data_IF_443803606469
#
_entry.id   IF_443803606469
#
_cell.length_a   1.000
_cell.length_b   1.000
_cell.length_c   1.000
_cell.angle_alpha   90.00
_cell.angle_beta   90.00
_cell.angle_gamma   90.00
#
_symmetry.space_group_name_H-M   'P 1'
#
loop_
_entity.id
_entity.type
_entity.pdbx_description
1 polymer ?
#
# COMPACT_ATOMS: atom_id res chain seq x y z
N UNK A 1 -4.43 -9.57 16.54
CA UNK A 1 -4.20 -8.23 15.24
C UNK A 1 -4.56 -8.37 14.39
N UNK A 2 -5.25 -7.62 13.42
CA UNK A 2 -5.42 -7.89 12.13
C UNK A 2 -4.24 -7.77 11.28
N UNK A 3 -3.65 -8.52 10.33
CA UNK A 3 -2.53 -8.36 8.72
C UNK A 3 -2.97 -8.15 8.12
N UNK A 4 -2.34 -7.45 6.76
CA UNK A 4 -2.31 -6.64 5.86
C UNK A 4 -1.08 -7.23 5.25
N UNK A 5 -1.03 -7.88 4.38
CA UNK A 5 -0.14 -8.08 2.96
C UNK A 5 -0.25 -7.67 2.44
N UNK A 6 0.69 -6.01 1.98
CA UNK A 6 0.92 -5.45 0.85
C UNK A 6 2.31 -6.24 -0.21
N UNK A 7 1.89 -6.24 -1.59
CA UNK A 7 2.45 -6.72 -2.44
C UNK A 7 3.01 -5.96 -3.66
N UNK A 8 3.99 -5.30 -3.61
CA UNK A 8 4.25 -3.68 -4.08
C UNK A 8 5.95 -3.16 -4.54
N UNK A 9 6.18 -2.19 -5.29
CA UNK A 9 7.43 -1.93 -4.78
C UNK A 9 7.35 -1.04 -3.55
N UNK A 10 8.76 -0.88 -4.13
CA UNK A 10 9.57 -0.09 -2.42
C UNK A 10 10.22 1.16 -3.08
N UNK A 11 9.45 2.19 -2.58
CA UNK A 11 10.12 3.23 -2.76
C UNK A 11 10.96 3.85 -1.60
N UNK A 12 12.48 4.13 -2.36
CA UNK A 12 13.23 4.81 -1.36
C UNK A 12 13.08 5.62 -0.74
N UNK A 13 12.40 7.00 -0.91
CA UNK A 13 11.63 7.78 -0.62
C UNK A 13 10.78 8.19 0.53
N UNK A 14 9.97 6.49 0.67
CA UNK A 14 8.98 6.25 1.19
C UNK A 14 7.72 7.24 1.42
N UNK A 15 7.47 7.80 0.20
CA UNK A 15 6.24 8.69 0.24
C UNK A 15 4.73 7.52 -0.88
N UNK A 16 5.58 6.85 -1.63
CA UNK A 16 4.91 5.47 -1.85
C UNK A 16 4.97 3.60 -1.96
N UNK A 17 5.12 2.91 -2.60
CA UNK A 17 5.17 1.82 -2.56
C UNK A 17 4.70 1.33 -1.29
N UNK A 18 5.44 0.30 -0.51
CA UNK A 18 5.21 -0.44 0.34
C UNK A 18 5.41 0.14 1.41
N UNK A 19 6.30 1.25 1.62
CA UNK A 19 6.79 2.07 2.76
C UNK A 19 5.22 3.21 2.81
N UNK A 20 4.27 3.55 1.96
CA UNK A 20 2.87 3.91 1.89
C UNK A 20 2.19 3.27 2.73
N UNK A 21 2.17 1.94 2.49
CA UNK A 21 1.17 1.16 2.33
C UNK A 21 1.49 0.32 3.95
N UNK A 22 2.31 -0.21 3.94
CA UNK A 22 2.74 -0.26 5.92
C UNK A 22 2.49 1.00 7.11
N UNK A 23 2.70 2.08 6.31
CA UNK A 23 1.92 3.53 6.95
C UNK A 23 0.87 3.31 7.73
N UNK A 24 0.13 3.40 6.04
CA UNK A 24 -1.21 3.33 6.38
C UNK A 24 -1.84 2.02 7.03
N UNK A 25 -1.43 1.01 7.13
CA UNK A 25 -1.60 -0.10 7.89
C UNK A 25 -1.46 0.17 9.29
N UNK A 26 -0.62 0.27 9.36
CA UNK A 26 -0.13 0.96 11.08
C UNK A 26 -1.05 2.23 11.42
N UNK A 27 -1.33 3.28 10.50
CA UNK A 27 -2.04 4.16 11.21
C UNK A 27 -3.85 3.46 11.40
N UNK A 28 -4.14 2.64 10.77
CA UNK A 28 -5.02 1.79 11.37
C UNK A 28 -5.18 0.90 12.33
N UNK A 29 -4.26 0.60 12.85
CA UNK A 29 -3.62 -0.27 13.76
C UNK A 29 -3.92 -1.62 13.52
N UNK A 30 -3.43 -2.06 11.74
CA UNK A 30 -3.02 -2.98 11.28
C UNK A 30 -1.96 -3.57 11.30
N UNK A 31 -1.33 -4.70 11.90
CA UNK A 31 -0.08 -5.03 11.16
C UNK A 31 0.26 -5.10 10.13
N UNK A 32 1.68 -5.12 9.65
CA UNK A 32 1.56 -4.90 8.14
C UNK A 32 2.55 -5.79 7.63
N UNK A 33 2.43 -6.75 6.61
CA UNK A 33 3.82 -7.80 6.34
C UNK A 33 3.96 -6.95 4.64
N UNK A 34 4.91 -7.49 3.53
CA UNK A 34 5.10 -7.00 2.25
C UNK A 34 5.99 -8.38 1.83
N UNK A 35 5.90 -8.06 0.28
CA UNK A 35 6.32 -8.68 -0.43
C UNK A 35 6.72 -7.77 -1.62
N UNK A 36 8.08 -7.70 -1.65
CA UNK A 36 8.59 -7.16 -2.82
C UNK A 36 8.62 -7.03 -4.28
N UNK A 37 8.29 -6.76 -5.26
CA UNK A 37 8.07 -6.74 -6.43
C UNK A 37 9.11 -6.17 -7.16
N UNK A 38 10.08 -5.04 -6.41
CA UNK A 38 10.79 -3.96 -7.44
C UNK A 38 11.63 -3.28 -6.17
N UNK A 39 12.84 -2.95 -6.27
CA UNK A 39 13.35 -1.87 -5.46
C UNK A 39 13.84 -0.65 -6.73
N UNK A 40 13.06 0.97 -6.04
CA UNK A 40 13.06 1.62 -6.82
C UNK A 40 14.54 2.88 -6.42
N UNK A 41 15.59 3.22 -7.16
CA UNK A 41 15.82 4.49 -6.49
C UNK A 41 15.30 5.59 -6.86
N UNK A 42 14.62 6.16 -5.60
CA UNK A 42 13.12 7.04 -6.17
C UNK A 42 13.21 8.40 -4.86
N UNK A 43 12.91 9.27 -4.95
CA UNK A 43 13.13 10.51 -4.47
C UNK A 43 11.63 11.51 -4.64
N UNK A 44 11.66 12.72 -4.02
CA UNK A 44 10.90 12.92 -4.43
C UNK A 44 10.44 14.09 -5.83
N UNK A 45 11.36 13.91 -6.50
CA UNK A 45 11.85 14.37 -8.07
C UNK A 45 11.74 13.05 -8.69
N UNK A 46 11.60 11.91 -9.04
CA UNK A 46 10.97 10.87 -9.49
C UNK A 46 11.91 9.43 -9.25
N UNK A 47 11.98 8.80 -9.78
CA UNK A 47 12.95 7.53 -10.02
C UNK A 47 13.98 7.48 -11.26
N UNK A 48 15.44 6.83 -10.30
CA UNK A 48 16.14 7.09 -10.91
C UNK A 48 16.90 6.31 -11.60
N UNK A 49 16.28 5.10 -10.84
CA UNK A 49 16.42 4.11 -11.31
C UNK A 49 15.89 2.89 -10.75
N UNK A 50 15.55 0.98 -11.48
CA UNK A 50 14.67 0.20 -10.80
C UNK A 50 15.30 -1.13 -11.08
N UNK A 51 15.59 -1.46 -9.87
CA UNK A 51 15.90 -3.03 -9.66
C UNK A 51 14.64 -4.12 -9.85
N UNK A 52 14.38 -4.37 -10.72
CA UNK A 52 13.33 -5.73 -11.03
C UNK A 52 13.60 -6.78 -9.37
N UNK A 53 12.62 -7.29 -8.67
CA UNK A 53 13.07 -8.84 -8.11
C UNK A 53 12.09 -9.59 -8.60
N UNK A 54 13.16 -11.15 -8.85
CA UNK A 54 12.63 -11.82 -9.53
C UNK A 54 11.38 -12.44 -9.32
N UNK A 55 10.53 -13.09 -10.15
CA UNK A 55 9.10 -13.79 -10.08
C UNK A 55 8.97 -14.74 -8.87
N UNK A 56 9.77 -15.21 -9.20
CA UNK A 56 9.71 -16.49 -8.19
C UNK A 56 10.03 -16.38 -6.87
N UNK A 57 10.96 -15.45 -6.69
CA UNK A 57 11.63 -14.82 -5.14
C UNK A 57 10.50 -14.18 -4.24
N UNK A 58 9.72 -13.03 -5.24
CA UNK A 58 8.43 -12.79 -4.97
C UNK A 58 7.59 -13.72 -4.46
N UNK A 59 7.37 -14.64 -5.31
CA UNK A 59 6.24 -15.75 -4.97
C UNK A 59 6.93 -16.48 -3.32
N UNK A 60 8.06 -16.79 -3.50
CA UNK A 60 8.62 -17.60 -2.16
C UNK A 60 8.44 -16.46 -0.87
N UNK A 61 8.62 -15.26 -0.96
CA UNK A 61 8.23 -13.85 0.07
C UNK A 61 6.73 -13.84 0.66
N UNK A 62 5.60 -14.31 -0.84
CA UNK A 62 4.26 -14.13 -0.72
C UNK A 62 4.09 -15.71 -0.06
N UNK A 63 4.63 -16.54 0.03
CA UNK A 63 4.54 -17.77 0.46
C UNK A 63 4.92 -18.06 1.98
N UNK A 64 6.30 -17.53 2.22
CA UNK A 64 6.77 -17.48 3.67
C UNK A 64 5.71 -17.10 4.40
N UNK A 65 4.91 -15.41 3.81
CA UNK A 65 4.33 -14.88 4.93
C UNK A 65 2.64 -15.69 5.24
N UNK A 66 2.30 -16.17 4.43
CA UNK A 66 1.20 -16.91 4.23
C UNK A 66 1.18 -18.14 5.08
N UNK A 67 2.94 -18.90 4.99
CA UNK A 67 2.91 -19.77 5.94
C UNK A 67 2.53 -19.75 6.99
N UNK A 68 2.87 -18.47 7.90
CA UNK A 68 3.60 -17.84 9.05
C UNK A 68 1.91 -17.22 10.16
N UNK A 69 1.01 -16.92 9.21
CA UNK A 69 0.60 -15.82 9.80
C UNK A 69 -0.69 -15.84 9.17
N UNK A 70 -2.16 -15.40 9.17
CA UNK A 70 -3.27 -15.56 9.02
C UNK A 70 -3.10 -13.92 8.29
N UNK A 71 -3.50 -14.27 7.12
CA UNK A 71 -3.87 -12.64 6.31
C UNK A 71 -5.37 -12.36 6.14
N UNK A 72 -5.31 -11.29 6.35
CA UNK A 72 -6.98 -11.13 6.98
C UNK A 72 -7.05 -10.05 5.40
N UNK A 73 -6.30 -9.10 4.82
CA UNK A 73 -6.50 -8.63 3.57
C UNK A 73 -5.02 -8.74 2.90
N UNK A 74 -5.15 -8.43 1.52
CA UNK A 74 -3.78 -8.72 0.84
C UNK A 74 -4.14 -7.17 -0.25
N UNK A 75 -3.42 -6.15 -0.30
CA UNK A 75 -3.09 -5.41 -1.34
C UNK A 75 -2.23 -5.50 -1.89
N UNK A 76 -2.33 -5.39 -3.82
CA UNK A 76 -1.49 -5.14 -4.42
C UNK A 76 -1.41 -4.32 -4.87
N UNK A 77 -0.55 -3.45 -5.11
CA UNK A 77 0.48 -2.41 -5.82
C UNK A 77 0.96 -2.55 -6.96
N UNK A 78 1.55 -1.81 -7.11
CA UNK A 78 2.97 -1.79 -8.67
C UNK A 78 3.19 -3.28 -8.77
N UNK A 79 2.68 -4.34 -9.67
CA UNK A 79 2.78 -5.20 -10.40
C UNK A 79 3.42 -5.57 -11.44
N UNK A 80 4.94 -5.77 -11.38
CA UNK A 80 6.22 -5.50 -12.73
C UNK A 80 5.66 -7.13 -13.72
N UNK A 81 5.00 -8.17 -12.94
CA UNK A 81 4.51 -9.69 -13.51
C UNK A 81 3.12 -9.99 -13.24
N UNK A 82 2.57 -10.43 -14.18
CA UNK A 82 1.25 -11.17 -13.85
C UNK A 82 1.40 -12.59 -13.37
N UNK A 83 1.99 -13.13 -13.19
CA UNK A 83 2.43 -14.37 -12.67
C UNK A 83 2.40 -14.72 -11.59
N UNK A 84 2.50 -13.81 -10.52
CA UNK A 84 2.63 -13.55 -9.13
C UNK A 84 1.35 -14.31 -8.34
N UNK A 85 0.29 -13.94 -9.24
CA UNK A 85 -1.13 -14.03 -8.06
C UNK A 85 -1.86 -15.29 -8.62
N UNK A 86 -1.55 -16.25 -7.59
CA UNK A 86 -3.15 -17.19 -7.64
C UNK A 86 -3.93 -17.41 -6.93
N UNK A 87 -5.03 -17.49 -6.98
CA UNK A 87 -6.74 -17.37 -6.48
C UNK A 87 -6.29 -17.52 -5.36
N UNK A 88 -7.06 -16.41 -4.33
CA UNK A 88 -6.77 -16.86 -2.75
C UNK A 88 -8.07 -16.44 -2.28
N UNK A 89 -8.75 -17.28 -1.02
CA UNK A 89 -9.84 -17.17 -0.69
C UNK A 89 -9.71 -15.82 0.59
N UNK A 90 -8.97 -14.72 0.30
CA UNK A 90 -8.94 -13.49 1.16
C UNK A 90 -9.40 -12.31 0.27
N UNK A 91 -9.41 -11.58 1.18
CA UNK A 91 -10.21 -10.35 0.45
C UNK A 91 -8.70 -9.34 -0.37
N UNK A 92 -8.61 -8.83 -1.69
CA UNK A 92 -8.19 -8.50 -2.53
C UNK A 92 -8.14 -6.69 -2.81
N UNK A 93 -7.35 -5.63 -2.43
CA UNK A 93 -7.39 -5.02 -3.09
C UNK A 93 -6.50 -4.46 -3.82
N UNK A 94 -7.01 -4.60 -5.21
CA UNK A 94 -6.05 -4.46 -6.56
C UNK A 94 -6.02 -2.86 -6.80
N UNK A 95 -4.63 -1.76 -6.36
CA UNK A 95 -4.14 -0.65 -6.77
C UNK A 95 -3.73 -0.76 -7.83
N UNK A 96 -4.24 -0.60 -9.72
CA UNK A 96 -3.68 -0.41 -10.92
C UNK A 96 -2.98 0.44 -10.78
N UNK A 97 -1.59 0.44 -10.53
CA UNK A 97 -0.60 1.70 -10.92
C UNK A 97 -0.35 2.05 -12.56
N UNK A 98 -1.25 2.35 -13.04
CA UNK A 98 -1.84 3.13 -14.34
C UNK A 98 -0.87 4.64 -14.24
N UNK A 99 0.12 4.67 -15.30
CA UNK A 99 0.69 6.21 -15.75
C UNK A 99 -0.85 7.25 -15.91
N UNK A 100 -0.56 7.89 -14.30
CA UNK A 100 -2.15 8.24 -14.18
C UNK A 100 -3.08 9.60 -15.33
N UNK A 101 -4.34 9.17 -15.23
CA UNK A 101 -5.37 10.01 -15.81
C UNK A 101 -6.14 10.07 -14.48
N UNK A 102 -5.61 11.76 -14.01
CA UNK A 102 -6.15 12.88 -13.52
C UNK A 102 -7.24 13.03 -12.07
N UNK A 103 -8.10 12.08 -12.79
CA UNK A 103 -9.13 11.91 -11.54
C UNK A 103 -9.18 10.75 -10.70
N UNK A 104 -8.15 9.72 -10.56
CA UNK A 104 -8.41 9.00 -9.42
C UNK A 104 -7.88 9.29 -7.46
N UNK A 105 -7.35 10.31 -7.69
CA UNK A 105 -6.89 10.95 -6.13
C UNK A 105 -7.21 11.08 -5.58
N UNK A 106 -8.36 10.75 -4.95
CA UNK A 106 -9.21 10.33 -3.68
C UNK A 106 -9.53 9.27 -3.16
N UNK A 107 -9.37 8.21 -3.83
CA UNK A 107 -9.02 7.01 -2.73
C UNK A 107 -8.25 6.23 -2.87
N UNK A 108 -7.60 6.70 -1.58
CA UNK A 108 -6.40 5.33 -1.05
C UNK A 108 -7.03 4.35 -0.83
N UNK A 109 -6.37 2.90 -1.71
CA UNK A 109 -6.74 1.69 -1.29
C UNK A 109 -6.09 0.96 -0.34
N UNK A 110 -4.42 1.58 0.66
CA UNK A 110 -3.89 0.81 1.16
C UNK A 110 -5.01 1.10 2.70
N UNK A 111 -6.00 2.17 2.50
CA UNK A 111 -6.79 2.24 4.04
C UNK A 111 -8.26 1.67 3.19
N UNK A 112 -8.45 0.76 2.33
CA UNK A 112 -9.27 0.25 2.17
C UNK A 112 -8.94 -1.01 2.28
N UNK A 113 -7.62 -1.62 2.16
CA UNK A 113 -7.14 -3.04 2.70
C UNK A 113 -7.13 -3.38 3.85
N UNK A 114 -6.40 -2.43 4.44
CA UNK A 114 -6.53 -2.24 6.03
C UNK A 114 -8.07 -2.40 6.81
N UNK A 115 -9.50 -1.73 6.47
CA UNK A 115 -10.76 -1.65 7.01
C UNK A 115 -11.50 -2.61 6.00
N UNK A 116 -10.88 -3.86 5.15
CA UNK A 116 -11.32 -4.62 4.85
C UNK A 116 -11.23 -5.90 6.32
N UNK A 117 -9.66 -5.85 6.17
CA UNK A 117 -9.09 -6.48 7.02
C UNK A 117 -9.30 -6.65 8.32
N UNK A 118 -10.18 -5.33 9.44
CA UNK A 118 -10.47 -5.14 10.24
C UNK A 118 -11.97 -5.32 10.21
N UNK A 119 -12.87 -5.70 9.15
CA UNK A 119 -13.89 -6.39 9.16
C UNK A 119 -14.94 -5.38 8.71
N UNK A 120 -14.80 -4.39 8.76
CA UNK A 120 -15.65 -2.96 7.62
C UNK A 120 -16.13 -3.58 6.43
N UNK A 121 -17.66 -3.20 5.61
CA UNK A 121 -17.75 -3.22 4.71
C UNK A 121 -17.18 -3.12 3.42
N UNK A 122 -17.30 -2.60 2.30
CA UNK A 122 -16.67 -1.87 0.98
C UNK A 122 -16.98 -0.79 1.26
N UNK A 123 -18.67 -0.56 1.54
CA UNK A 123 -18.97 0.81 1.20
C UNK A 123 -18.56 1.74 2.53
N UNK A 124 -18.24 1.02 3.74
CA UNK A 124 -17.56 1.72 4.87
C UNK A 124 -16.08 2.15 5.21
N UNK A 125 -15.15 0.79 4.31
CA UNK A 125 -13.98 1.21 3.86
C UNK A 125 -13.89 1.99 2.78
N UNK A 126 -15.00 2.66 1.85
CA UNK A 126 -14.24 3.54 1.06
C UNK A 126 -14.54 4.74 1.75
N UNK A 127 -15.77 5.02 2.62
CA UNK A 127 -15.15 6.08 3.35
C UNK A 127 -14.58 6.98 4.12
N UNK A 128 -14.48 5.81 4.90
CA UNK A 128 -12.98 5.71 5.99
C UNK A 128 -11.57 6.25 5.26
N UNK A 129 -11.50 5.85 3.79
CA UNK A 129 -10.24 5.67 2.66
C UNK A 129 -10.43 7.40 2.08
N UNK A 130 -11.59 8.29 2.15
CA UNK A 130 -11.88 9.49 1.51
C UNK A 130 -10.97 10.33 2.68
N UNK A 131 -11.78 10.05 3.70
CA UNK A 131 -11.42 11.05 5.13
C UNK A 131 -10.09 10.66 5.34
N UNK A 132 -9.66 9.80 5.22
CA UNK A 132 -8.17 9.68 5.69
C UNK A 132 -6.84 10.71 4.73
N UNK A 133 -7.43 10.03 3.49
CA UNK A 133 -6.58 10.54 2.38
C UNK A 133 -6.51 12.35 2.41
N UNK A 134 -7.95 12.60 2.26
CA UNK A 134 -8.26 14.00 2.66
C UNK A 134 -7.42 15.08 3.89
N UNK A 135 -7.33 14.39 5.01
CA UNK A 135 -6.88 14.84 6.17
C UNK A 135 -5.15 14.98 6.00
N UNK A 136 -4.69 13.78 5.18
CA UNK A 136 -3.58 13.12 5.09
C UNK A 136 -2.62 14.17 3.99
N UNK A 137 -3.21 14.32 3.20
CA UNK A 137 -3.01 15.39 2.37
C UNK A 137 -2.92 17.08 3.04
N UNK A 138 -3.84 17.53 3.77
CA UNK A 138 -4.08 18.57 4.39
C UNK A 138 -2.95 19.10 5.55
N UNK A 139 -2.20 17.96 6.09
CA UNK A 139 -1.15 18.15 7.22
C UNK A 139 0.03 17.28 6.19
N UNK A 140 -0.03 17.32 5.42
CA UNK A 140 1.50 16.66 4.65
C UNK A 140 2.71 17.56 4.51
N UNK A 141 3.71 17.02 5.60
CA UNK A 141 4.71 17.95 5.76
C UNK A 141 5.79 18.38 4.15
N UNK A 142 6.40 19.31 4.61
CA UNK A 142 7.04 19.81 3.03
C UNK A 142 8.45 19.15 3.26
N UNK A 143 8.68 17.81 2.98
CA UNK A 143 9.81 17.21 3.15
C UNK A 143 10.10 17.01 1.76
N UNK A 144 11.39 17.26 1.24
CA UNK A 144 12.08 17.11 -0.42
C UNK A 144 11.48 18.11 -0.79
N UNK A 145 12.33 18.32 -2.30
CA UNK A 145 12.41 19.57 -3.13
C UNK A 145 11.01 19.41 -4.04
N UNK A 146 9.64 18.50 -3.44
CA UNK A 146 8.22 18.34 -4.16
C UNK A 146 6.99 18.12 -3.83
N UNK A 147 6.49 17.35 -4.41
CA UNK A 147 5.17 16.91 -3.48
C UNK A 147 5.94 15.58 -2.64
N UNK A 148 5.98 16.32 -1.36
CA UNK A 148 6.62 15.37 -0.35
C UNK A 148 5.33 14.61 0.33
N UNK A 149 5.76 13.20 1.15
CA UNK A 149 4.54 12.73 1.57
C UNK A 149 3.84 12.87 2.19
N UNK A 150 2.50 12.43 2.18
CA UNK A 150 1.60 12.80 3.13
C UNK A 150 1.66 12.33 4.73
N UNK A 151 0.65 12.88 5.42
CA UNK A 151 0.89 12.55 7.05
C UNK A 151 -0.30 11.73 7.22
N UNK A 152 0.13 10.16 7.43
CA UNK A 152 -0.57 9.04 7.89
C UNK A 152 -0.79 8.68 9.04
N UNK A 153 0.25 9.28 10.43
CA UNK A 153 -0.14 9.42 11.75
C UNK A 153 -1.10 10.14 11.96
N UNK A 154 -1.28 11.62 11.58
CA UNK A 154 -1.94 12.62 11.68
C UNK A 154 -3.61 12.21 11.21
N UNK A 155 -3.12 11.31 10.14
CA UNK A 155 -5.34 11.23 8.99
C UNK A 155 -5.55 10.34 9.79
N UNK A 156 -5.01 8.86 10.75
CA UNK A 156 -5.16 7.55 11.48
C UNK A 156 -5.74 8.59 12.88
N UNK A 157 -4.97 9.24 13.76
CA UNK A 157 -5.56 10.00 14.55
C UNK A 157 -6.76 10.65 14.74
N UNK A 158 -7.04 10.92 13.09
CA UNK A 158 -9.05 11.51 12.76
C UNK A 158 -9.67 10.91 12.71
N UNK A 159 -9.75 9.58 12.89
CA UNK A 159 -10.71 8.60 12.64
C UNK A 159 -11.18 7.70 13.32
#
# INVERSE_FOLDING_TARGET
MKLVLTIAGSDSSGGAGIQADLKTFEAFGAFGASAITVLTAQNTMGVSDIYEVEALFVKEQIESVLQDFDVSAIKIGMLYSKEIIKPLNIPIVLDPVFISKANSKLLNQDAIAANLALGKTLEESIEVSKKFIHNAILKAPKIGHSRGPINHKTAGEML
#
